data_IF_618872394651
#
_entry.id   IF_618872394651
#
_cell.length_a   1.000
_cell.length_b   1.000
_cell.length_c   1.000
_cell.angle_alpha   90.00
_cell.angle_beta   90.00
_cell.angle_gamma   90.00
#
_symmetry.space_group_name_H-M   'P 1'
#
loop_
_entity.id
_entity.type
_entity.pdbx_description
1 polymer ?
#
# COMPACT_ATOMS: atom_id res chain seq x y z
N UNK A 1 -24.11 18.09 19.18
CA UNK A 1 -25.63 17.54 18.94
C UNK A 1 -25.22 16.59 18.04
N UNK A 2 -25.47 15.56 17.64
CA UNK A 2 -26.07 14.41 16.75
C UNK A 2 -26.44 15.64 15.67
N UNK A 3 -25.93 14.70 14.02
CA UNK A 3 -26.21 15.30 12.52
C UNK A 3 -26.22 13.83 11.36
N UNK A 4 -27.01 14.21 10.87
CA UNK A 4 -26.93 13.73 9.39
C UNK A 4 -26.72 14.71 8.21
N UNK A 5 -25.39 13.78 7.89
CA UNK A 5 -24.96 14.88 6.67
C UNK A 5 -25.02 13.93 5.35
N UNK A 6 -24.79 14.57 4.48
CA UNK A 6 -24.71 13.74 2.84
C UNK A 6 -23.53 14.32 2.22
N UNK A 7 -22.83 13.31 2.09
CA UNK A 7 -21.31 13.28 1.28
C UNK A 7 -21.72 13.99 0.14
N UNK A 8 -20.69 14.72 -0.08
CA UNK A 8 -20.51 15.21 -1.75
C UNK A 8 -20.24 14.40 -2.18
N UNK A 9 -19.19 13.47 -2.46
CA UNK A 9 -18.49 12.80 -3.30
C UNK A 9 -19.44 11.34 -3.27
N UNK A 10 -19.81 11.01 -2.37
CA UNK A 10 -20.49 9.01 -2.25
C UNK A 10 -22.06 9.27 -2.16
N UNK A 11 -22.06 10.83 -1.83
CA UNK A 11 -24.38 11.25 -1.77
C UNK A 11 -24.59 10.18 -0.87
N UNK A 12 -23.49 9.18 -0.03
CA UNK A 12 -24.25 8.21 1.33
C UNK A 12 -24.93 9.59 2.31
N UNK A 13 -25.68 9.02 3.03
CA UNK A 13 -25.93 9.94 4.49
C UNK A 13 -25.02 8.92 5.15
N UNK A 14 -24.40 10.16 6.28
CA UNK A 14 -23.24 9.79 6.93
C UNK A 14 -23.80 10.25 8.51
N UNK A 15 -24.12 9.89 9.46
CA UNK A 15 -24.04 9.71 11.13
C UNK A 15 -23.20 10.58 11.33
N UNK A 16 -23.14 11.74 11.98
CA UNK A 16 -22.12 12.25 13.08
C UNK A 16 -22.49 12.86 14.09
N UNK A 17 -21.64 11.89 15.42
CA UNK A 17 -22.41 12.13 16.62
C UNK A 17 -20.88 12.24 17.49
N UNK A 18 -20.58 13.16 17.44
CA UNK A 18 -19.00 13.47 18.41
C UNK A 18 -19.47 12.78 20.12
N UNK A 19 -20.15 13.37 20.77
CA UNK A 19 -20.84 12.27 21.80
C UNK A 19 -20.17 11.05 22.19
N UNK A 20 -20.57 10.22 21.20
CA UNK A 20 -20.30 8.58 20.89
C UNK A 20 -18.94 8.50 21.36
N UNK A 21 -17.98 8.42 20.95
CA UNK A 21 -16.28 8.68 21.28
C UNK A 21 -16.51 8.42 23.08
N UNK A 22 -17.08 9.54 23.56
CA UNK A 22 -16.63 9.21 25.30
C UNK A 22 -17.44 8.10 25.62
N UNK A 23 -18.09 7.27 24.98
CA UNK A 23 -19.02 5.85 25.92
C UNK A 23 -17.28 5.39 26.27
N UNK A 24 -17.57 4.54 27.28
CA UNK A 24 -16.60 3.65 28.12
C UNK A 24 -16.25 2.55 27.01
N UNK A 25 -15.12 2.45 26.80
CA UNK A 25 -14.75 1.12 25.73
C UNK A 25 -13.77 0.07 27.00
N UNK A 26 -14.47 -1.43 26.45
CA UNK A 26 -13.70 -2.14 27.23
C UNK A 26 -12.44 -2.50 26.54
N UNK A 27 -11.10 -2.33 26.48
CA UNK A 27 -10.22 -2.33 25.73
C UNK A 27 -10.06 -3.88 26.19
N UNK A 28 -10.24 -4.49 24.71
CA UNK A 28 -9.58 -5.98 24.77
C UNK A 28 -8.48 -5.88 23.89
N UNK A 29 -7.48 -7.02 24.23
CA UNK A 29 -6.07 -7.29 23.81
C UNK A 29 -6.51 -6.20 22.31
N UNK A 30 -5.47 -5.88 21.71
CA UNK A 30 -5.47 -5.22 20.25
C UNK A 30 -4.84 -6.87 19.54
N UNK A 31 -4.83 -6.30 18.12
CA UNK A 31 -4.35 -7.60 17.51
C UNK A 31 -2.36 -7.29 17.81
N UNK A 32 -1.89 -8.20 17.61
CA UNK A 32 -1.00 -8.86 17.80
C UNK A 32 -0.13 -7.32 17.15
N UNK A 33 1.18 -7.47 17.92
CA UNK A 33 2.06 -6.20 17.21
C UNK A 33 2.17 -6.77 15.76
N UNK A 34 2.28 -5.76 14.95
CA UNK A 34 2.59 -6.57 12.84
C UNK A 34 4.28 -6.98 13.78
N UNK A 35 4.41 -8.29 13.12
CA UNK A 35 5.58 -8.88 12.98
C UNK A 35 6.35 -8.09 11.90
N UNK A 36 6.47 -7.25 11.51
CA UNK A 36 7.32 -6.66 11.23
C UNK A 36 8.98 -7.70 11.12
N UNK A 37 9.02 -8.77 10.91
CA UNK A 37 10.51 -9.71 11.03
C UNK A 37 11.07 -9.54 8.83
N UNK A 38 12.08 -9.35 8.90
CA UNK A 38 12.80 -8.21 7.85
C UNK A 38 12.87 -9.86 6.69
N UNK A 39 12.78 -10.84 7.90
CA UNK A 39 13.43 -12.13 7.27
C UNK A 39 12.41 -12.96 6.74
N UNK A 40 11.13 -12.31 6.70
CA UNK A 40 9.99 -13.13 5.85
C UNK A 40 9.65 -11.69 4.96
N UNK A 41 9.97 -10.83 5.11
CA UNK A 41 9.19 -9.51 4.43
C UNK A 41 10.24 -10.15 2.60
N UNK A 42 8.93 -10.09 1.92
CA UNK A 42 9.64 -10.16 0.63
C UNK A 42 9.54 -9.08 -0.11
N UNK A 43 9.11 -7.50 0.17
CA UNK A 43 9.15 -6.41 -0.40
C UNK A 43 10.67 -5.49 0.36
N UNK A 44 11.31 -6.25 1.16
CA UNK A 44 12.51 -5.45 2.07
C UNK A 44 13.54 -5.44 0.94
N UNK A 45 14.57 -4.68 0.83
CA UNK A 45 15.98 -4.41 0.21
C UNK A 45 16.70 -6.06 0.28
N UNK A 46 17.18 -6.42 -0.76
CA UNK A 46 17.72 -7.91 -0.39
C UNK A 46 16.95 -8.74 -0.75
N UNK A 47 16.16 -8.96 -1.09
CA UNK A 47 14.94 -9.71 -1.66
C UNK A 47 14.29 -9.45 -2.77
N UNK A 48 14.81 -8.49 -4.20
CA UNK A 48 14.29 -8.13 -5.08
C UNK A 48 14.60 -9.26 -6.26
N UNK A 49 14.96 -10.35 -5.90
CA UNK A 49 15.02 -11.48 -6.89
C UNK A 49 13.81 -12.57 -6.42
N UNK A 50 12.86 -12.70 -5.82
CA UNK A 50 12.23 -13.03 -5.72
C UNK A 50 10.50 -12.54 -5.48
N UNK A 51 11.20 -10.94 -6.12
CA UNK A 51 9.96 -10.37 -6.94
C UNK A 51 9.82 -10.28 -8.38
N UNK A 52 8.64 -9.85 -9.02
CA UNK A 52 8.05 -9.32 -10.57
C UNK A 52 9.25 -8.55 -10.88
N UNK A 53 9.64 -8.30 -12.04
CA UNK A 53 10.81 -7.19 -12.71
C UNK A 53 9.69 -5.81 -12.50
N UNK A 54 10.63 -4.72 -11.80
CA UNK A 54 9.69 -3.58 -11.51
C UNK A 54 9.42 -2.87 -13.20
N UNK A 55 8.41 -2.16 -13.13
CA UNK A 55 8.49 -1.55 -14.36
C UNK A 55 8.44 -0.18 -14.13
N UNK A 56 8.92 0.32 -13.01
CA UNK A 56 9.75 1.70 -12.68
C UNK A 56 10.60 1.42 -11.49
N UNK A 57 11.55 1.98 -11.33
CA UNK A 57 12.56 1.78 -9.90
C UNK A 57 13.10 3.77 -9.83
N UNK A 58 12.97 3.58 -9.06
CA UNK A 58 13.22 5.19 -8.86
C UNK A 58 14.66 4.84 -8.07
N UNK A 59 15.94 5.27 -8.25
CA UNK A 59 16.88 4.99 -7.97
C UNK A 59 17.36 6.96 -7.24
N UNK A 60 17.98 7.25 -6.54
CA UNK A 60 18.79 8.29 -5.65
C UNK A 60 20.35 8.45 -6.82
N UNK A 61 20.39 9.53 -7.37
CA UNK A 61 21.61 10.18 -7.92
C UNK A 61 22.36 11.29 -7.35
N UNK A 62 23.79 11.76 -7.67
CA UNK A 62 24.29 12.90 -6.80
C UNK A 62 23.53 14.49 -7.29
N UNK A 63 22.47 14.01 -8.68
CA UNK A 63 21.95 15.37 -8.91
C UNK A 63 20.15 15.39 -8.85
N UNK A 64 20.09 14.35 -8.20
CA UNK A 64 18.36 14.07 -8.32
C UNK A 64 18.19 12.27 -8.51
N UNK A 65 16.83 12.23 -8.73
CA UNK A 65 15.71 10.94 -9.08
C UNK A 65 15.94 10.83 -10.63
N UNK A 66 16.51 9.16 -10.68
CA UNK A 66 16.15 8.54 -11.84
C UNK A 66 15.76 7.52 -11.90
N UNK A 67 14.75 7.03 -12.97
CA UNK A 67 13.72 6.59 -13.37
C UNK A 67 14.14 5.65 -14.38
N UNK A 68 14.36 4.14 -14.04
CA UNK A 68 15.05 2.77 -14.37
C UNK A 68 13.39 2.36 -14.54
N UNK A 69 13.69 0.80 -15.50
CA UNK A 69 13.02 -0.29 -15.58
C UNK A 69 14.00 -1.40 -15.77
N UNK A 70 12.67 -2.50 -14.89
CA UNK A 70 13.68 -3.81 -14.77
C UNK A 70 13.29 -4.66 -16.09
N UNK A 71 14.20 -5.35 -16.25
CA UNK A 71 14.07 -6.20 -17.68
C UNK A 71 14.75 -7.63 -17.44
N UNK A 72 14.10 -8.81 -18.10
CA UNK A 72 14.07 -10.16 -17.53
C UNK A 72 14.97 -10.19 -15.60
N UNK A 73 16.14 -11.08 -16.08
CA UNK A 73 16.51 -11.35 -14.39
C UNK A 73 16.84 -10.11 -13.52
N UNK A 74 17.45 -8.98 -14.08
CA UNK A 74 18.02 -7.78 -13.51
C UNK A 74 16.98 -7.35 -12.51
N UNK A 75 17.79 -7.11 -11.05
CA UNK A 75 17.24 -6.53 -10.04
C UNK A 75 18.30 -5.70 -9.33
N UNK A 76 17.55 -3.84 -9.56
CA UNK A 76 18.13 -2.84 -9.11
C UNK A 76 17.85 -3.19 -7.60
N UNK A 77 18.80 -2.30 -7.23
CA UNK A 77 19.28 -2.62 -5.37
C UNK A 77 19.40 -0.90 -5.45
N UNK A 78 19.26 -0.56 -3.94
CA UNK A 78 19.70 0.57 -3.81
C UNK A 78 18.87 1.86 -4.31
N UNK A 79 17.41 1.46 -4.58
CA UNK A 79 16.40 2.16 -4.79
C UNK A 79 15.12 3.21 -3.68
N UNK A 80 15.04 3.57 -3.88
CA UNK A 80 14.01 4.78 -3.02
C UNK A 80 12.55 3.76 -2.99
N UNK A 81 12.16 3.81 -4.38
CA UNK A 81 10.94 2.79 -4.94
C UNK A 81 11.07 2.30 -5.91
N UNK A 82 10.03 1.20 -5.85
CA UNK A 82 10.19 0.13 -6.81
C UNK A 82 8.11 0.12 -7.08
N UNK A 83 7.82 0.02 -8.47
CA UNK A 83 6.46 -0.24 -8.83
C UNK A 83 6.46 -1.78 -9.27
N UNK A 84 6.38 -2.84 -8.60
CA UNK A 84 6.19 -3.96 -9.03
C UNK A 84 4.99 -4.40 -9.12
N UNK A 85 4.19 -5.43 -10.53
CA UNK A 85 3.30 -5.98 -10.52
C UNK A 85 3.15 -6.83 -9.60
N UNK A 86 2.15 -7.10 -9.13
CA UNK A 86 1.23 -7.23 -8.29
C UNK A 86 1.09 -8.87 -8.69
N UNK A 87 2.19 -10.09 -7.41
CA UNK A 87 1.94 -11.52 -8.25
C UNK A 87 0.30 -12.51 -7.82
N UNK A 88 -0.45 -11.65 -7.21
CA UNK A 88 -1.84 -11.66 -7.02
C UNK A 88 -2.77 -10.62 -7.68
N UNK A 89 -2.86 -10.49 -8.86
CA UNK A 89 -3.91 -9.22 -9.20
C UNK A 89 -5.20 -9.38 -9.28
N UNK A 90 -5.62 -8.23 -8.50
CA UNK A 90 -7.39 -8.76 -8.65
C UNK A 90 -7.71 -8.99 -9.81
N UNK A 91 -7.12 -7.79 -10.80
CA UNK A 91 -7.45 -7.57 -12.48
C UNK A 91 -6.52 -8.05 -13.42
N UNK A 92 -7.02 -9.04 -14.22
CA UNK A 92 -5.99 -8.48 -15.84
C UNK A 92 -6.11 -8.15 -16.49
N UNK A 93 -5.28 -7.62 -17.05
CA UNK A 93 -5.31 -6.35 -18.69
C UNK A 93 -6.42 -6.56 -19.47
N UNK A 94 -7.09 -8.16 -19.55
CA UNK A 94 -7.95 -8.73 -20.64
C UNK A 94 -9.81 -8.51 -19.87
N UNK A 95 -9.47 -8.26 -18.90
CA UNK A 95 -10.57 -7.71 -17.72
C UNK A 95 -11.13 -6.16 -18.19
N UNK A 96 -12.61 -6.27 -18.23
CA UNK A 96 -13.15 -5.02 -19.13
C UNK A 96 -14.15 -4.96 -17.87
N UNK A 97 -14.52 -3.86 -17.49
CA UNK A 97 -15.51 -3.05 -16.73
C UNK A 97 -16.61 -2.89 -17.11
N UNK A 98 -17.53 -3.89 -16.15
CA UNK A 98 -18.97 -4.34 -16.80
C UNK A 98 -19.96 -2.63 -16.47
#
# INVERSE_FOLDING_TARGET
MPELRKDPLTGRLVSYAPERAKRPIQITEGPPPLADDPSKCPFCPGKEDILAPATLVLVETGVGVEFEREEGAERKKNWIAKCIPNLYPAFSKEDTLI
#
